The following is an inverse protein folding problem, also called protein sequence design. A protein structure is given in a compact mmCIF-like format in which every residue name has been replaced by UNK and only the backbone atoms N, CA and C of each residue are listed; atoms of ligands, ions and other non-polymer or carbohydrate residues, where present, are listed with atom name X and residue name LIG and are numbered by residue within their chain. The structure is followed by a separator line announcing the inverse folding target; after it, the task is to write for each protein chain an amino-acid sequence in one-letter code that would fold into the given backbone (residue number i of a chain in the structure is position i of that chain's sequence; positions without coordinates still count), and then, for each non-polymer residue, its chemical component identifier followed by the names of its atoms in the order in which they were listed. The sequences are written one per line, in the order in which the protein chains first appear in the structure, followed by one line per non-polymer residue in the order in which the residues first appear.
data_IF_512715709452
#
_entry.id   IF_512715709452
#
_cell.length_a   1.000
_cell.length_b   1.000
_cell.length_c   1.000
_cell.angle_alpha   90.00
_cell.angle_beta   90.00
_cell.angle_gamma   90.00
#
_symmetry.space_group_name_H-M   'P 1'
#
loop_
_entity.id
_entity.type
_entity.pdbx_description
1 polymer ?
#
# COMPACT_ATOMS: atom_id res chain seq x y z
N UNK A 1 6.16 24.54 -17.74
CA UNK A 1 6.84 24.65 -16.44
C UNK A 1 7.99 23.64 -16.48
N UNK A 2 8.62 23.87 -16.09
CA UNK A 2 10.29 23.01 -15.96
C UNK A 2 10.29 22.16 -14.72
N UNK A 3 9.28 20.91 -14.48
CA UNK A 3 9.78 20.22 -13.52
C UNK A 3 11.45 19.94 -12.75
N UNK A 4 11.29 20.17 -11.75
CA UNK A 4 12.77 19.73 -11.45
C UNK A 4 12.66 18.82 -10.59
N UNK A 5 13.00 17.90 -11.33
CA UNK A 5 13.63 16.09 -11.04
C UNK A 5 13.92 15.56 -10.30
N UNK A 6 14.78 16.50 -9.59
CA UNK A 6 15.48 16.51 -8.39
C UNK A 6 15.11 16.89 -6.88
N UNK A 7 13.80 16.68 -7.20
CA UNK A 7 12.91 17.02 -6.24
C UNK A 7 12.85 16.00 -4.94
N UNK A 8 13.23 16.17 -3.47
CA UNK A 8 13.63 15.59 -2.60
C UNK A 8 12.75 15.77 -1.38
N UNK A 9 12.91 14.79 -0.45
CA UNK A 9 12.16 14.96 0.80
C UNK A 9 10.28 14.90 0.63
N UNK A 10 10.00 14.38 -0.60
CA UNK A 10 8.34 14.37 -0.86
C UNK A 10 7.51 13.53 -0.10
N UNK A 11 6.50 14.10 0.78
CA UNK A 11 5.78 13.02 0.68
C UNK A 11 5.09 11.47 0.08
N UNK A 12 5.11 10.88 1.16
CA UNK A 12 4.66 9.40 0.45
C UNK A 12 3.21 9.09 0.63
N UNK A 13 2.61 8.80 -0.34
CA UNK A 13 1.41 7.77 -0.01
C UNK A 13 1.33 6.14 -0.36
N UNK A 14 0.65 5.83 0.26
CA UNK A 14 1.04 4.61 0.30
C UNK A 14 -0.59 3.60 -0.07
N UNK A 15 -0.97 3.10 -1.12
CA UNK A 15 -2.04 2.95 -1.32
C UNK A 15 -2.62 1.44 -1.06
N UNK A 16 -3.57 0.99 -0.05
CA UNK A 16 -4.14 -0.49 -0.19
C UNK A 16 -5.35 -0.87 -0.53
N UNK A 17 -5.13 -1.38 -2.30
CA UNK A 17 -6.45 -1.74 -2.72
C UNK A 17 -7.70 -2.07 -2.22
N UNK A 18 -8.82 -2.05 -2.21
CA UNK A 18 -10.32 -3.26 -1.37
C UNK A 18 -10.15 -4.34 -2.96
N UNK A 19 -11.34 -5.17 -2.96
CA UNK A 19 -11.51 -6.03 -3.35
C UNK A 19 -11.84 -7.00 -2.01
N UNK A 20 -12.42 -6.82 -1.23
CA UNK A 20 -13.18 -8.19 0.06
C UNK A 20 -12.22 -8.59 0.41
N UNK A 21 -11.00 -8.70 0.22
CA UNK A 21 -10.02 -10.15 0.42
C UNK A 21 -9.83 -10.75 -0.27
N UNK A 22 -10.43 -10.78 -1.42
CA UNK A 22 -10.84 -11.82 -2.01
C UNK A 22 -10.33 -11.59 -3.80
N UNK A 23 -10.17 -10.49 -3.94
CA UNK A 23 -9.91 -9.54 -5.38
C UNK A 23 -8.92 -8.54 -5.30
N UNK A 24 -8.57 -7.97 -6.46
CA UNK A 24 -7.98 -6.59 -6.63
C UNK A 24 -6.76 -6.83 -6.65
N UNK A 25 -5.46 -5.60 -7.13
CA UNK A 25 -4.56 -5.30 -7.25
C UNK A 25 -4.06 -3.65 -7.04
N UNK A 26 -3.03 -3.75 -7.09
CA UNK A 26 -2.05 -2.45 -6.75
C UNK A 26 -1.66 -2.08 -8.06
N UNK A 27 -2.26 -2.11 -9.06
CA UNK A 27 -2.16 -1.79 -10.85
C UNK A 27 -3.26 -0.79 -10.71
N UNK A 28 -2.19 0.53 -11.02
CA UNK A 28 -3.22 1.76 -11.20
C UNK A 28 -3.16 2.27 -12.41
N UNK A 29 -3.00 1.01 -13.58
CA UNK A 29 -3.42 1.84 -14.51
C UNK A 29 -4.11 0.71 -15.87
N UNK A 30 -4.91 0.81 -16.30
CA UNK A 30 -5.66 -0.34 -17.20
C UNK A 30 -7.00 0.17 -17.16
N UNK A 31 -8.13 -0.42 -17.66
CA UNK A 31 -9.82 -0.07 -17.27
C UNK A 31 -9.77 -0.55 -16.22
N UNK A 32 -9.73 -1.30 -15.52
CA UNK A 32 -9.62 -1.20 -13.73
C UNK A 32 -8.62 -0.54 -13.12
N UNK A 33 -8.31 0.53 -13.64
CA UNK A 33 -7.39 1.15 -12.33
C UNK A 33 -8.25 2.39 -12.02
N UNK A 34 -8.75 2.07 -10.69
CA UNK A 34 -9.29 2.92 -9.79
C UNK A 34 -8.64 4.37 -9.47
N UNK A 35 -7.40 3.80 -9.70
CA UNK A 35 -6.14 5.20 -8.54
C UNK A 35 -4.86 5.40 -9.83
N UNK A 36 -5.65 6.39 -11.02
CA UNK A 36 -4.49 6.20 -11.73
C UNK A 36 -3.59 7.30 -11.43
N UNK A 37 -2.02 7.38 -11.38
CA UNK A 37 -1.37 7.52 -10.84
C UNK A 37 -1.35 9.47 -11.39
N UNK A 38 -1.37 10.01 -12.65
CA UNK A 38 -1.78 11.15 -13.06
C UNK A 38 -2.48 11.77 -12.79
N UNK A 39 -3.20 11.77 -11.84
CA UNK A 39 -3.69 12.65 -11.24
C UNK A 39 -3.12 13.27 -9.70
N UNK A 40 -1.88 12.10 -8.94
CA UNK A 40 -1.86 12.27 -7.79
C UNK A 40 0.02 12.68 -8.29
N UNK A 41 0.47 12.19 -9.43
CA UNK A 41 1.70 12.82 -9.99
C UNK A 41 2.36 14.40 -10.32
N UNK A 42 0.94 15.01 -10.38
CA UNK A 42 0.68 16.86 -10.22
C UNK A 42 1.28 17.16 -9.09
N UNK A 43 0.72 16.33 -7.87
CA UNK A 43 0.92 17.27 -6.82
C UNK A 43 2.28 17.69 -6.22
N UNK A 44 3.28 16.57 -6.67
CA UNK A 44 4.92 16.52 -6.34
C UNK A 44 4.88 15.64 -5.02
N UNK A 45 4.21 14.69 -4.71
CA UNK A 45 4.23 13.48 -4.35
C UNK A 45 4.71 12.08 -4.59
N UNK A 46 4.93 11.17 -4.00
CA UNK A 46 5.43 9.87 -4.58
C UNK A 46 4.00 8.84 -3.92
N UNK A 47 3.50 7.64 -4.88
CA UNK A 47 2.98 6.99 -4.83
C UNK A 47 3.24 5.81 -4.46
N UNK A 48 2.96 5.17 -4.18
CA UNK A 48 3.68 3.85 -3.84
C UNK A 48 2.00 2.84 -3.74
N UNK A 49 2.18 1.79 -4.58
CA UNK A 49 0.81 0.91 -4.51
C UNK A 49 1.70 -0.70 -4.80
N UNK A 50 0.86 -1.98 -3.97
CA UNK A 50 1.21 -3.09 -3.54
C UNK A 50 0.12 -3.99 -3.83
N UNK A 51 0.88 -5.03 -4.02
CA UNK A 51 -0.11 -6.38 -4.06
C UNK A 51 -0.01 -6.91 -2.35
N UNK A 52 -1.20 -8.19 -2.20
CA UNK A 52 -0.90 -8.81 -0.93
C UNK A 52 -1.79 -9.97 -1.33
N UNK A 53 -1.57 -10.88 -0.77
CA UNK A 53 -2.08 -12.28 -0.92
C UNK A 53 -3.50 -12.24 -1.02
N UNK A 54 -4.06 -12.66 -1.51
CA UNK A 54 -5.79 -12.67 -1.53
C UNK A 54 -6.53 -14.19 -1.31
N UNK A 55 -7.56 -14.09 -1.01
CA UNK A 55 -8.47 -15.11 -1.11
C UNK A 55 -7.96 -16.47 0.09
N UNK A 56 -8.21 -18.04 0.22
CA UNK A 56 -7.18 -19.07 0.92
C UNK A 56 -5.74 -18.25 1.16
N UNK A 57 -4.89 -17.70 0.09
CA UNK A 57 -3.73 -17.82 0.04
C UNK A 57 -3.23 -16.34 1.03
N UNK A 58 -4.15 -15.69 1.23
CA UNK A 58 -4.09 -14.39 1.84
C UNK A 58 -4.69 -14.46 3.51
N UNK A 59 -5.56 -15.63 3.67
CA UNK A 59 -6.26 -15.64 4.81
C UNK A 59 -6.88 -16.84 5.40
N UNK A 60 -6.46 -17.76 5.06
CA UNK A 60 -6.79 -19.39 5.43
C UNK A 60 -5.60 -19.02 6.81
N UNK A 61 -6.64 -19.69 7.55
CA UNK A 61 -5.88 -19.98 9.08
C UNK A 61 -6.82 -21.49 9.72
N UNK A 62 -6.09 -22.05 10.78
CA UNK A 62 -6.71 -22.85 11.61
C UNK A 62 -7.26 -22.82 12.75
N UNK A 63 -7.17 -21.37 13.16
CA UNK A 63 -7.39 -20.94 14.35
C UNK A 63 -6.38 -20.97 15.50
N UNK A 64 -5.22 -21.76 15.54
CA UNK A 64 -4.32 -22.34 16.43
C UNK A 64 -2.62 -21.91 15.49
N UNK A 65 -1.98 -22.07 16.19
CA UNK A 65 -0.79 -21.56 16.07
C UNK A 65 -0.05 -22.61 14.60
N UNK A 66 -0.32 -23.29 14.14
CA UNK A 66 0.12 -24.11 13.22
C UNK A 66 -0.28 -23.30 12.20
N UNK A 67 -1.30 -22.60 11.85
CA UNK A 67 -1.66 -21.85 10.52
C UNK A 67 -2.23 -20.55 11.25
N UNK A 68 -1.62 -19.48 12.02
CA UNK A 68 -2.53 -18.51 12.47
C UNK A 68 -2.94 -17.15 11.43
N UNK A 69 -2.99 -17.52 10.20
CA UNK A 69 -3.27 -16.35 9.29
C UNK A 69 -3.08 -15.44 8.96
N UNK A 70 -4.14 -14.23 8.76
CA UNK A 70 -3.69 -12.98 8.23
C UNK A 70 -2.26 -12.51 7.44
N UNK A 71 -1.83 -13.96 6.29
CA UNK A 71 -0.86 -13.93 5.42
C UNK A 71 -1.03 -12.23 4.75
N UNK A 72 -2.19 -12.20 4.45
CA UNK A 72 -2.53 -11.05 3.53
C UNK A 72 -1.99 -9.60 4.57
N UNK A 73 -2.46 -9.58 5.22
CA UNK A 73 -1.96 -8.57 6.19
C UNK A 73 -0.44 -8.41 6.39
N UNK A 74 -0.15 -9.75 6.70
CA UNK A 74 1.65 -9.13 6.96
C UNK A 74 2.62 -9.06 5.85
N UNK A 75 1.72 -9.59 4.51
CA UNK A 75 2.19 -8.58 3.34
C UNK A 75 2.30 -7.40 3.54
N UNK A 76 0.67 -6.69 3.62
CA UNK A 76 1.21 -5.22 3.54
C UNK A 76 2.04 -4.60 4.61
N UNK A 77 2.16 -5.17 6.18
CA UNK A 77 2.90 -4.72 7.07
C UNK A 77 4.36 -4.85 6.30
N UNK A 78 4.55 -6.05 5.58
CA UNK A 78 6.15 -5.88 5.20
C UNK A 78 6.61 -5.38 4.21
N UNK A 79 5.27 -4.50 3.37
CA UNK A 79 5.17 -3.60 2.31
C UNK A 79 5.81 -2.59 2.73
N UNK A 80 5.20 -2.20 3.79
CA UNK A 80 5.09 -0.73 4.62
C UNK A 80 6.84 -0.57 5.80
N UNK A 81 6.84 -1.82 5.76
CA UNK A 81 8.22 -1.54 6.45
C UNK A 81 9.34 -1.35 4.95
N UNK A 82 8.94 -1.95 3.98
CA UNK A 82 10.13 -1.78 2.68
C UNK A 82 10.02 -0.36 2.70
N UNK A 83 8.72 0.27 2.65
CA UNK A 83 8.60 1.51 1.82
C UNK A 83 9.50 2.36 3.22
N UNK A 84 9.55 2.33 4.62
CA UNK A 84 10.03 3.12 5.79
C UNK A 84 11.80 3.15 5.17
N UNK A 85 12.11 1.74 5.02
CA UNK A 85 13.35 1.35 4.60
C UNK A 85 13.91 2.34 3.27
N UNK A 86 13.43 2.29 2.52
CA UNK A 86 13.55 2.53 0.74
C UNK A 86 13.24 3.54 0.30
N UNK A 87 12.53 4.10 1.01
CA UNK A 87 11.37 5.07 -0.04
C UNK A 87 12.46 6.57 -0.26
N UNK A 88 13.70 6.47 0.65
CA UNK A 88 14.60 7.66 0.73
C UNK A 88 14.95 7.70 -0.66
N UNK A 89 15.47 6.83 -1.08
CA UNK A 89 16.08 6.31 -2.07
C UNK A 89 15.64 6.90 -3.59
N UNK A 90 14.59 6.63 -3.36
CA UNK A 90 13.21 7.56 -4.51
C UNK A 90 13.31 8.41 -4.23
N UNK A 91 13.21 9.82 -3.50
CA UNK A 91 13.27 11.10 -3.14
C UNK A 91 12.03 11.31 -1.93
N UNK A 92 11.71 10.33 -1.49
CA UNK A 92 10.73 10.13 -0.05
C UNK A 92 11.19 10.61 0.97
N UNK A 93 10.46 11.52 1.82
CA UNK A 93 10.19 11.37 3.04
C UNK A 93 9.97 10.12 4.12
N UNK A 94 10.53 9.34 4.66
CA UNK A 94 9.94 8.14 5.24
C UNK A 94 9.15 8.26 6.49
N UNK A 95 9.27 9.82 7.07
CA UNK A 95 8.76 9.89 8.35
C UNK A 95 7.14 10.80 7.97
N UNK A 96 7.20 10.72 6.32
CA UNK A 96 5.54 12.01 6.35
C UNK A 96 4.90 10.46 4.85
N UNK A 97 4.47 9.13 5.80
CA UNK A 97 3.96 8.42 4.85
C UNK A 97 2.39 8.58 5.51
N UNK A 98 1.49 9.12 4.59
CA UNK A 98 0.13 8.78 4.24
C UNK A 98 -0.46 7.17 3.79
N UNK A 99 -0.94 6.59 4.66
CA UNK A 99 -1.63 5.04 4.39
C UNK A 99 -2.83 4.93 4.19
N UNK A 100 -3.58 4.78 2.99
CA UNK A 100 -4.99 5.11 2.71
C UNK A 100 -5.37 3.83 1.76
N UNK A 101 -6.79 4.10 1.65
CA UNK A 101 -7.21 2.38 0.96
C UNK A 101 -9.25 2.63 0.79
N UNK A 102 -9.43 1.92 0.09
CA UNK A 102 -11.26 2.07 -0.38
C UNK A 102 -11.36 0.31 0.31
N UNK A 103 -12.65 0.49 1.36
CA UNK A 103 -13.28 -1.03 1.33
C UNK A 103 -12.19 -1.86 2.34
N UNK A 104 -12.38 -3.34 1.82
CA UNK A 104 -11.03 -3.64 2.24
C UNK A 104 -10.06 -3.33 2.54
N UNK A 105 -9.44 -2.57 1.71
CA UNK A 105 -8.19 -1.76 1.97
C UNK A 105 -8.30 -0.58 2.87
N UNK A 106 -9.36 0.35 3.67
CA UNK A 106 -9.66 0.90 4.30
C UNK A 106 -9.79 0.05 5.80
N UNK A 107 -10.55 -0.86 5.46
CA UNK A 107 -10.64 -2.06 6.66
C UNK A 107 -9.06 -2.70 6.94
N UNK A 108 -8.10 -2.68 5.98
CA UNK A 108 -6.71 -3.07 6.17
C UNK A 108 -5.99 -1.66 6.44
N UNK A 109 -6.36 -0.80 6.43
CA UNK A 109 -5.25 0.78 7.24
C UNK A 109 -5.92 0.55 8.56
N UNK A 110 -7.21 0.22 9.02
CA UNK A 110 -7.75 0.08 10.32
C UNK A 110 -6.95 -0.96 10.78
N UNK A 111 -6.72 -1.65 10.32
CA UNK A 111 -5.91 -3.04 11.79
C UNK A 111 -4.50 -3.40 11.51
N UNK A 112 -3.95 -2.46 10.33
CA UNK A 112 -2.17 -1.79 10.55
C UNK A 112 -2.11 -0.97 11.90
N UNK A 113 -3.20 -0.22 11.96
CA UNK A 113 -3.07 0.72 13.04
C UNK A 113 -3.23 0.05 14.19
N UNK A 114 -4.08 -0.72 14.71
CA UNK A 114 -3.99 -1.46 15.48
C UNK A 114 -3.33 -2.41 15.77
N UNK A 115 -2.57 -2.86 15.09
CA UNK A 115 -1.16 -3.91 14.85
C UNK A 115 -0.28 -3.15 16.03
N UNK A 116 0.82 -3.83 17.20
CA UNK A 116 1.25 -3.11 17.45
C UNK A 116 2.84 -4.22 17.15
#
# INVERSE_FOLDING_TARGET
MLRNINATNLPVMVFIHGGGFISGSGLTSGPEGYYAPNFWMQNGIILVTLNYRLGVFGFFSTGDDVIPGNNGLKDQVLALKWVKRNIAAFGGDSDKVLIFGQSAGSASVGYLLLSR
#
